data_IF_356690364571
#
_entry.id   IF_356690364571
#
_cell.length_a   1.000
_cell.length_b   1.000
_cell.length_c   1.000
_cell.angle_alpha   90.00
_cell.angle_beta   90.00
_cell.angle_gamma   90.00
#
_symmetry.space_group_name_H-M   'P 1'
#
loop_
_entity.id
_entity.type
_entity.pdbx_description
1 polymer ?
#
# COMPACT_ATOMS: atom_id res chain seq x y z
N UNK A 1 -44.02 -31.34 -4.34
CA UNK A 1 -43.44 -29.83 -4.08
C UNK A 1 -43.72 -29.25 -4.81
N UNK A 2 -44.15 -27.80 -4.25
CA UNK A 2 -44.94 -26.81 -4.62
C UNK A 2 -43.84 -25.95 -5.67
N UNK A 3 -44.23 -25.66 -6.82
CA UNK A 3 -43.29 -25.01 -8.00
C UNK A 3 -42.53 -23.76 -7.47
N UNK A 4 -42.94 -23.33 -6.77
CA UNK A 4 -42.48 -21.81 -6.28
C UNK A 4 -41.00 -22.68 -5.02
N UNK A 5 -41.48 -23.99 -4.27
CA UNK A 5 -39.88 -24.25 -3.66
C UNK A 5 -39.15 -24.63 -4.59
N UNK A 6 -39.23 -25.22 -5.50
CA UNK A 6 -38.47 -25.71 -6.72
C UNK A 6 -37.71 -24.66 -7.41
N UNK A 7 -38.36 -23.38 -7.73
CA UNK A 7 -37.80 -22.26 -8.23
C UNK A 7 -36.99 -21.90 -7.24
N UNK A 8 -37.13 -21.36 -6.03
CA UNK A 8 -36.46 -21.14 -5.34
C UNK A 8 -35.24 -21.87 -4.39
N UNK A 9 -35.19 -23.18 -4.99
CA UNK A 9 -33.77 -24.21 -4.72
C UNK A 9 -33.15 -23.50 -5.95
N UNK A 10 -33.54 -23.16 -7.39
CA UNK A 10 -32.58 -23.67 -8.45
C UNK A 10 -32.05 -21.84 -8.32
N UNK A 11 -32.77 -20.37 -7.68
CA UNK A 11 -32.52 -19.69 -7.20
C UNK A 11 -31.16 -19.62 -6.05
N UNK A 12 -31.55 -20.24 -5.44
CA UNK A 12 -30.31 -20.26 -4.53
C UNK A 12 -29.30 -21.23 -4.69
N UNK A 13 -29.29 -22.25 -5.56
CA UNK A 13 -27.99 -23.06 -6.56
C UNK A 13 -27.54 -22.19 -7.30
N UNK A 14 -28.14 -21.40 -8.48
CA UNK A 14 -27.52 -20.16 -9.02
C UNK A 14 -26.55 -19.38 -8.13
N UNK A 15 -27.29 -18.78 -6.97
CA UNK A 15 -26.49 -17.56 -6.33
C UNK A 15 -25.75 -18.42 -5.66
N UNK A 16 -25.48 -19.93 -5.23
CA UNK A 16 -24.13 -20.46 -4.69
C UNK A 16 -22.99 -19.92 -5.49
N UNK A 17 -23.29 -20.57 -6.91
CA UNK A 17 -22.46 -20.91 -7.74
C UNK A 17 -22.24 -19.63 -8.32
N UNK A 18 -22.68 -18.51 -8.33
CA UNK A 18 -21.96 -17.45 -8.74
C UNK A 18 -21.29 -17.24 -7.72
N UNK A 19 -21.26 -16.75 -6.45
CA UNK A 19 -20.63 -16.62 -5.55
C UNK A 19 -19.36 -17.53 -5.07
N UNK A 20 -19.44 -18.63 -5.39
CA UNK A 20 -18.53 -19.93 -5.50
C UNK A 20 -17.42 -19.35 -6.21
N UNK A 21 -17.82 -18.96 -7.50
CA UNK A 21 -17.22 -18.80 -9.21
C UNK A 21 -16.49 -17.14 -8.62
N UNK A 22 -16.95 -16.31 -7.77
CA UNK A 22 -16.43 -15.34 -7.51
C UNK A 22 -15.23 -14.99 -6.57
N UNK A 23 -15.63 -16.13 -5.63
CA UNK A 23 -14.64 -16.51 -4.59
C UNK A 23 -13.12 -17.13 -5.41
N UNK A 24 -13.23 -18.31 -6.46
CA UNK A 24 -12.97 -18.61 -6.84
C UNK A 24 -11.43 -17.75 -7.92
N UNK A 25 -12.36 -16.67 -8.58
CA UNK A 25 -11.99 -16.33 -9.61
C UNK A 25 -10.76 -15.01 -8.61
N UNK A 26 -11.58 -14.82 -7.25
CA UNK A 26 -10.37 -13.98 -6.58
C UNK A 26 -9.25 -14.86 -5.92
N UNK A 27 -9.45 -15.72 -5.58
CA UNK A 27 -8.16 -16.79 -5.06
C UNK A 27 -7.17 -17.24 -6.07
N UNK A 28 -7.40 -16.88 -7.28
CA UNK A 28 -7.25 -17.44 -8.62
C UNK A 28 -6.10 -16.31 -8.89
N UNK A 29 -6.49 -14.53 -9.00
CA UNK A 29 -6.14 -13.52 -8.89
C UNK A 29 -5.56 -13.04 -8.12
N UNK A 30 -5.44 -13.21 -7.26
CA UNK A 30 -4.52 -12.86 -5.75
C UNK A 30 -3.10 -13.47 -5.28
N UNK A 31 -3.19 -14.52 -6.35
CA UNK A 31 -1.58 -14.80 -6.57
C UNK A 31 -0.33 -13.95 -6.07
N UNK A 32 0.36 -14.15 -4.88
CA UNK A 32 1.43 -13.04 -4.95
C UNK A 32 2.49 -13.55 -5.96
N UNK A 33 3.33 -12.74 -6.55
CA UNK A 33 4.50 -13.51 -7.09
C UNK A 33 5.68 -13.91 -6.09
N UNK A 34 5.60 -15.29 -5.84
CA UNK A 34 6.81 -15.76 -5.82
C UNK A 34 8.12 -15.22 -6.68
N UNK A 35 8.88 -14.11 -5.53
CA UNK A 35 10.39 -13.54 -6.33
C UNK A 35 11.63 -15.08 -5.82
N UNK A 36 11.61 -15.66 -7.19
CA UNK A 36 13.14 -16.83 -6.59
C UNK A 36 14.24 -15.72 -6.46
N UNK A 37 14.68 -15.79 -5.32
CA UNK A 37 15.98 -15.10 -5.42
C UNK A 37 17.34 -15.89 -5.25
N UNK A 38 18.02 -15.83 -6.09
CA UNK A 38 19.30 -16.42 -6.60
C UNK A 38 20.06 -16.89 -4.98
N UNK A 39 20.82 -18.07 -4.75
CA UNK A 39 21.57 -18.49 -4.11
C UNK A 39 21.92 -17.36 -3.41
N UNK A 40 22.87 -17.10 -2.06
CA UNK A 40 23.04 -15.43 -1.86
C UNK A 40 24.45 -16.37 -1.79
N UNK A 41 24.82 -15.60 -2.81
CA UNK A 41 26.63 -15.52 -3.10
C UNK A 41 27.60 -15.19 -1.77
N UNK A 42 28.21 -15.67 -1.05
CA UNK A 42 29.35 -15.40 -0.39
C UNK A 42 29.72 -14.01 -0.38
N UNK A 43 30.06 -12.98 -0.15
CA UNK A 43 30.79 -12.28 -0.30
C UNK A 43 32.24 -12.07 -0.88
N UNK A 44 32.42 -11.74 -1.46
CA UNK A 44 34.02 -12.49 -1.84
C UNK A 44 34.78 -11.56 -2.46
N UNK A 45 35.32 -10.17 -1.44
CA UNK A 45 35.90 -9.13 -1.86
C UNK A 45 36.82 -8.47 -0.74
N UNK A 46 38.31 -7.73 -0.97
CA UNK A 46 38.43 -7.24 0.29
C UNK A 46 37.99 -5.99 0.72
N UNK A 47 36.93 -5.35 0.00
CA UNK A 47 36.25 -4.29 0.27
C UNK A 47 34.79 -4.45 0.36
N UNK A 48 33.91 -3.96 1.89
CA UNK A 48 32.73 -3.95 1.91
C UNK A 48 32.35 -2.63 0.98
N UNK A 49 31.54 -2.97 0.07
CA UNK A 49 31.17 -1.06 -0.75
C UNK A 49 29.82 -0.90 0.79
N UNK A 50 30.53 -0.01 1.09
CA UNK A 50 29.91 1.04 1.84
C UNK A 50 29.20 2.34 1.04
N UNK A 51 28.08 2.94 0.72
CA UNK A 51 27.78 3.76 0.41
C UNK A 51 28.15 4.57 0.68
N UNK A 52 28.23 4.73 2.26
CA UNK A 52 28.15 5.70 2.91
C UNK A 52 29.83 6.74 3.37
N UNK A 53 30.85 5.85 2.88
CA UNK A 53 32.33 5.97 3.68
C UNK A 53 32.36 7.24 2.80
N UNK A 54 31.72 7.97 1.63
CA UNK A 54 32.40 8.74 1.26
C UNK A 54 31.57 10.19 1.58
N UNK A 55 30.76 9.88 2.43
CA UNK A 55 29.36 11.45 2.78
C UNK A 55 29.96 12.10 3.69
N UNK A 56 29.80 13.57 3.02
CA UNK A 56 30.47 14.43 3.86
C UNK A 56 28.86 14.41 4.79
N UNK A 57 30.01 14.14 6.49
CA UNK A 57 28.97 14.04 7.43
C UNK A 57 28.54 15.60 7.91
N UNK A 58 28.56 16.63 7.34
CA UNK A 58 28.17 17.85 7.30
C UNK A 58 26.69 17.66 6.52
N UNK A 59 26.58 16.86 6.65
CA UNK A 59 24.89 16.57 5.74
C UNK A 59 24.17 16.38 6.98
N UNK A 60 23.19 16.98 6.98
CA UNK A 60 22.10 16.61 8.18
C UNK A 60 21.17 15.34 7.43
N UNK A 61 20.97 14.27 8.32
CA UNK A 61 20.03 13.01 8.11
C UNK A 61 18.99 13.60 8.04
N UNK A 62 18.13 13.13 6.82
CA UNK A 62 16.27 13.12 7.18
C UNK A 62 15.94 11.82 7.31
N UNK A 63 14.90 12.12 8.68
CA UNK A 63 14.19 11.15 8.49
C UNK A 63 12.80 11.13 7.82
N UNK A 64 12.78 10.35 7.04
CA UNK A 64 11.64 9.80 6.35
C UNK A 64 10.44 8.69 6.41
N UNK A 65 9.18 9.19 6.36
CA UNK A 65 8.55 8.07 6.32
C UNK A 65 7.43 8.23 5.11
N UNK A 66 7.55 6.83 4.28
CA UNK A 66 7.33 6.94 3.13
C UNK A 66 5.66 5.99 3.02
N UNK A 67 5.24 5.27 4.44
CA UNK A 67 4.42 4.70 4.05
C UNK A 67 3.08 4.80 5.91
N UNK A 68 2.09 5.93 5.20
CA UNK A 68 1.64 6.13 6.47
C UNK A 68 -0.33 6.54 5.75
N UNK A 69 -0.89 5.30 6.63
CA UNK A 69 -2.61 5.81 6.07
C UNK A 69 -2.86 6.74 6.95
N UNK A 70 -3.77 7.71 5.98
CA UNK A 70 -4.43 8.69 6.85
C UNK A 70 -6.07 8.61 6.42
N UNK A 71 -7.13 8.75 7.55
CA UNK A 71 -8.00 8.98 7.18
C UNK A 71 -8.71 9.96 5.59
N UNK A 72 -9.61 9.53 4.69
CA UNK A 72 -9.58 9.81 3.54
C UNK A 72 -11.45 9.44 3.79
N UNK A 73 -11.94 10.56 2.39
CA UNK A 73 -13.62 11.02 2.64
C UNK A 73 -13.66 9.13 1.70
N UNK A 74 -14.96 8.71 2.28
CA UNK A 74 -15.36 7.55 1.89
C UNK A 74 -15.42 6.15 2.92
N UNK A 75 -16.45 5.36 2.88
CA UNK A 75 -16.64 4.33 3.78
C UNK A 75 -15.10 3.25 4.31
N UNK A 76 -14.71 3.29 3.63
CA UNK A 76 -13.36 2.35 3.76
C UNK A 76 -12.18 3.58 4.51
N UNK A 77 -11.76 3.48 5.72
CA UNK A 77 -10.80 4.33 6.27
C UNK A 77 -9.70 3.22 7.26
N UNK A 78 -8.55 3.13 6.37
CA UNK A 78 -7.14 2.30 7.78
C UNK A 78 -7.18 3.42 8.97
N UNK A 79 -6.97 4.79 8.77
CA UNK A 79 -7.22 5.11 9.93
C UNK A 79 -8.44 6.25 10.00
N UNK A 80 -7.99 6.64 11.47
CA UNK A 80 -8.80 7.46 12.08
C UNK A 80 -8.70 8.81 12.33
N UNK A 81 -7.30 9.46 12.04
CA UNK A 81 -6.45 10.61 11.75
C UNK A 81 -6.82 11.39 10.33
N UNK A 82 -6.64 12.42 10.55
CA UNK A 82 -6.98 13.48 9.03
C UNK A 82 -5.27 13.66 8.63
N UNK A 83 -4.61 14.05 7.60
CA UNK A 83 -3.57 13.70 7.24
C UNK A 83 -2.97 15.24 7.80
N UNK A 84 -3.69 16.26 8.20
CA UNK A 84 -3.32 17.64 9.22
C UNK A 84 -2.37 16.68 10.47
N UNK A 85 -3.46 15.85 11.32
CA UNK A 85 -2.83 15.26 12.55
C UNK A 85 -1.70 14.41 12.45
N UNK A 86 -2.10 13.68 11.79
CA UNK A 86 -1.08 12.23 11.57
C UNK A 86 0.22 12.85 11.14
N UNK A 87 0.33 14.20 10.27
CA UNK A 87 1.82 15.20 10.10
C UNK A 87 2.01 15.70 10.89
N UNK A 88 1.40 16.06 11.80
CA UNK A 88 1.91 17.03 13.51
C UNK A 88 2.59 16.13 14.20
N UNK A 89 1.59 14.72 14.34
CA UNK A 89 2.36 13.70 15.10
C UNK A 89 3.87 13.14 14.14
N UNK A 90 3.91 12.80 13.57
CA UNK A 90 5.30 12.88 13.00
C UNK A 90 6.12 13.37 12.83
N UNK A 91 5.80 14.65 12.48
CA UNK A 91 6.85 16.18 12.79
C UNK A 91 7.29 16.21 14.57
N UNK A 92 6.17 15.52 15.21
CA UNK A 92 6.56 15.68 16.65
C UNK A 92 7.73 14.49 16.90
N UNK A 93 8.09 13.74 16.42
CA UNK A 93 8.76 12.21 16.22
C UNK A 93 9.83 12.24 15.82
N UNK A 94 10.17 13.78 14.76
CA UNK A 94 11.20 14.20 14.25
C UNK A 94 11.29 14.02 12.69
N UNK A 95 9.90 13.14 11.99
CA UNK A 95 10.26 13.40 10.65
C UNK A 95 10.30 14.28 9.84
N UNK A 96 10.91 14.42 8.99
CA UNK A 96 11.65 15.67 8.30
C UNK A 96 10.53 15.77 6.56
N UNK A 97 10.84 13.99 6.76
CA UNK A 97 9.51 13.93 5.30
C UNK A 97 8.44 13.40 5.73
N UNK A 98 7.21 13.32 5.51
CA UNK A 98 6.08 12.49 5.90
C UNK A 98 5.06 12.66 4.67
N UNK A 99 5.28 11.55 4.04
CA UNK A 99 4.21 11.08 2.90
C UNK A 99 2.95 10.08 3.51
N UNK A 100 1.67 10.78 2.26
CA UNK A 100 -0.01 9.71 3.15
C UNK A 100 0.54 8.50 1.65
N UNK A 101 0.16 7.41 2.16
CA UNK A 101 0.17 6.60 1.23
C UNK A 101 -0.86 5.63 1.27
N UNK A 102 -2.07 6.34 0.88
CA UNK A 102 -3.34 6.09 1.17
C UNK A 102 -3.67 4.82 -0.01
N UNK A 103 -4.89 4.11 0.52
CA UNK A 103 -4.50 2.91 -1.20
C UNK A 103 -5.99 3.52 -1.87
N UNK A 104 -5.23 3.65 -3.54
CA UNK A 104 -5.57 3.74 -4.32
C UNK A 104 -6.28 5.12 -4.51
N UNK A 105 -5.58 6.13 -3.72
CA UNK A 105 -5.89 7.53 -3.60
C UNK A 105 -5.00 8.47 -3.51
N UNK A 106 -4.93 9.48 -4.14
CA UNK A 106 -3.48 10.26 -3.76
C UNK A 106 -4.03 11.86 -2.84
N UNK A 107 -3.75 11.46 -1.90
CA UNK A 107 -3.63 12.51 -1.10
C UNK A 107 -2.59 13.56 -0.92
N UNK A 108 -2.69 14.65 -0.84
CA UNK A 108 -2.25 15.49 -1.29
C UNK A 108 -2.07 16.21 0.11
N UNK A 109 -0.48 16.54 0.64
CA UNK A 109 0.28 16.91 1.68
C UNK A 109 -0.43 18.18 1.65
N UNK A 110 -1.15 18.52 3.10
CA UNK A 110 -1.66 19.66 3.54
C UNK A 110 -0.67 20.88 4.01
N UNK A 111 0.30 20.73 4.13
CA UNK A 111 1.65 21.86 4.28
C UNK A 111 2.31 21.97 2.66
N UNK A 112 2.64 23.51 2.58
CA UNK A 112 3.12 23.29 1.42
C UNK A 112 4.90 22.95 2.29
N UNK A 113 6.00 22.08 1.58
CA UNK A 113 7.02 21.84 1.84
C UNK A 113 7.68 21.50 0.44
N UNK A 114 8.81 22.03 0.30
CA UNK A 114 9.99 21.25 -0.73
C UNK A 114 10.28 20.11 -0.57
N UNK A 115 10.22 19.54 0.38
CA UNK A 115 10.83 18.10 0.26
C UNK A 115 9.37 16.57 0.81
N UNK A 116 8.35 17.28 -0.09
CA UNK A 116 6.90 16.32 0.16
C UNK A 116 7.60 15.85 -1.33
N UNK A 117 6.63 14.31 -0.91
CA UNK A 117 6.30 13.63 -2.23
C UNK A 117 5.22 12.84 -2.10
N UNK A 118 4.58 13.22 -3.48
CA UNK A 118 3.37 12.38 -3.28
C UNK A 118 3.35 10.82 -3.68
N UNK A 119 2.56 9.89 -2.93
CA UNK A 119 2.52 9.04 -2.55
C UNK A 119 1.23 8.38 -2.82
N UNK A 120 1.07 7.22 -3.21
CA UNK A 120 -0.21 6.03 -2.90
C UNK A 120 0.28 5.08 -3.10
N UNK A 121 -0.61 4.23 -2.26
CA UNK A 121 -0.77 2.49 -2.54
C UNK A 121 -1.25 2.33 -3.29
N UNK A 122 -1.16 1.51 -4.03
CA UNK A 122 -1.67 0.91 -5.27
C UNK A 122 -2.13 -0.79 -5.02
N UNK A 123 -3.09 -1.32 -5.13
CA UNK A 123 -3.68 -2.52 -4.25
C UNK A 123 -5.23 -2.29 -3.50
N UNK A 124 -5.36 -3.65 -3.60
CA UNK A 124 -6.27 -3.70 -2.51
C UNK A 124 -5.93 -5.14 -1.45
N UNK A 125 -6.91 -4.83 -0.65
CA UNK A 125 -6.33 -5.13 0.92
C UNK A 125 -6.87 -7.41 0.18
N UNK A 126 -7.80 -7.13 -0.63
CA UNK A 126 -8.00 -8.88 -1.15
C UNK A 126 -7.22 -9.77 -1.87
N UNK A 127 -6.50 -8.81 -2.65
CA UNK A 127 -5.18 -8.78 -3.98
C UNK A 127 -3.76 -9.59 -3.26
N UNK A 128 -3.59 -8.97 -1.70
CA UNK A 128 -2.33 -9.20 -1.22
C UNK A 128 -0.99 -8.74 -1.87
N UNK A 129 -0.95 -7.73 -2.79
CA UNK A 129 0.13 -7.17 -3.27
C UNK A 129 -0.24 -5.85 -2.86
N UNK A 130 0.71 -4.98 -2.34
CA UNK A 130 0.54 -3.95 -2.29
C UNK A 130 1.97 -2.65 -3.45
N UNK A 131 1.80 -1.73 -3.96
CA UNK A 131 2.79 -1.23 -4.38
C UNK A 131 3.05 0.20 -3.93
N UNK A 132 3.86 0.73 -3.44
CA UNK A 132 3.91 2.49 -3.76
C UNK A 132 4.03 2.41 -4.30
N UNK A 133 3.54 4.19 -5.10
CA UNK A 133 3.68 4.60 -6.44
C UNK A 133 4.07 6.11 -5.47
N UNK A 134 5.61 6.45 -6.06
CA UNK A 134 5.88 7.88 -5.56
C UNK A 134 6.05 8.83 -7.00
N UNK A 135 5.72 10.28 -6.65
CA UNK A 135 6.17 11.36 -7.84
C UNK A 135 4.87 11.07 -8.61
N UNK A 136 3.46 10.61 -8.05
CA UNK A 136 2.37 10.68 -9.26
C UNK A 136 1.57 11.70 -9.11
N UNK A 137 1.03 12.13 -10.22
CA UNK A 137 0.16 13.40 -9.83
C UNK A 137 -1.16 12.92 -10.10
N UNK A 138 -1.68 11.65 -10.73
CA UNK A 138 -2.75 10.84 -10.13
C UNK A 138 -2.77 9.12 -10.18
N UNK A 139 -3.61 8.98 -9.36
CA UNK A 139 -4.23 7.27 -9.29
C UNK A 139 -3.72 7.00 -10.70
N UNK A 140 -3.28 5.77 -10.87
CA UNK A 140 -2.99 5.04 -12.08
C UNK A 140 -4.01 4.04 -12.34
#
# INVERSE_FOLDING_TARGET
>A
MDMLKKISVYIGKIMLSLVLAAMLAVSVTSVSYIYDFSEPKPFSGPDIFDPYRNLDTSFCWKRANFHTHTKVEGIFNECDYWPEDVYRALERFGYDIVTFSNHNKLTIHPFDSSLQVNVYEHGYNLFKYHKLVFGSGKVN
#
